data_IF_020614595088
#
_entry.id   IF_020614595088
#
_cell.length_a   1.000
_cell.length_b   1.000
_cell.length_c   1.000
_cell.angle_alpha   90.00
_cell.angle_beta   90.00
_cell.angle_gamma   90.00
#
_symmetry.space_group_name_H-M   'P 1'
#
loop_
_entity.id
_entity.type
_entity.pdbx_description
1 polymer ?
#
# COMPACT_ATOMS: atom_id res chain seq x y z
N UNK A 1 27.88 8.71 34.87
CA UNK A 1 27.19 7.95 33.40
C UNK A 1 27.69 8.98 32.52
N UNK A 2 28.27 7.83 31.84
CA UNK A 2 28.63 9.14 31.02
C UNK A 2 28.16 9.29 29.67
N UNK A 3 27.49 9.97 29.12
CA UNK A 3 27.08 10.51 27.91
C UNK A 3 27.86 10.06 26.78
N UNK A 4 27.50 9.34 25.72
CA UNK A 4 28.12 9.07 24.57
C UNK A 4 27.91 10.45 23.41
N UNK A 5 28.96 11.61 23.29
CA UNK A 5 28.57 12.40 22.71
C UNK A 5 28.78 11.41 20.82
N UNK A 6 27.86 12.08 20.38
CA UNK A 6 27.54 11.91 18.71
C UNK A 6 28.84 12.19 18.11
N UNK A 7 29.71 11.29 17.86
CA UNK A 7 31.03 12.60 16.96
C UNK A 7 30.21 12.79 15.74
N UNK A 8 30.27 14.50 15.24
CA UNK A 8 29.67 14.81 13.93
C UNK A 8 30.87 14.53 13.00
N UNK A 9 31.65 13.95 12.68
CA UNK A 9 32.59 13.69 11.50
C UNK A 9 32.10 12.37 11.50
N UNK A 10 31.53 11.23 11.82
CA UNK A 10 31.28 10.03 11.71
C UNK A 10 30.52 9.91 10.25
N UNK A 11 30.86 10.02 9.44
CA UNK A 11 30.64 9.76 8.15
C UNK A 11 29.64 8.19 7.76
N UNK A 12 28.47 8.62 7.17
CA UNK A 12 27.57 7.10 7.32
C UNK A 12 27.89 5.85 6.31
N UNK A 13 28.59 4.81 7.12
CA UNK A 13 29.70 3.98 6.48
C UNK A 13 28.44 3.58 4.90
N UNK A 14 29.37 3.66 3.80
CA UNK A 14 28.63 3.18 2.49
C UNK A 14 28.01 2.08 2.67
N UNK A 15 26.92 2.06 1.79
CA UNK A 15 26.27 0.63 1.90
C UNK A 15 27.31 -0.24 0.88
N UNK A 16 27.34 -1.73 1.40
CA UNK A 16 28.53 -2.56 0.28
C UNK A 16 27.74 -2.37 -1.11
N UNK A 17 28.79 -3.07 -2.41
CA UNK A 17 28.41 -2.68 -3.52
C UNK A 17 27.49 -2.30 -4.12
N UNK A 18 26.81 -1.10 -3.82
CA UNK A 18 25.88 -0.31 -4.96
C UNK A 18 26.83 0.72 -5.49
N UNK A 19 26.48 0.62 -6.90
CA UNK A 19 27.21 2.00 -7.77
C UNK A 19 26.15 3.33 -7.02
N UNK A 20 26.80 4.52 -7.06
CA UNK A 20 26.65 5.66 -6.50
C UNK A 20 25.17 6.21 -7.49
N UNK A 21 24.45 6.63 -6.79
CA UNK A 21 23.06 6.67 -7.28
C UNK A 21 23.48 8.09 -8.41
N UNK A 22 22.71 7.86 -9.32
CA UNK A 22 22.69 8.81 -10.59
C UNK A 22 21.87 10.23 -10.26
N UNK A 23 21.95 11.39 -10.74
CA UNK A 23 20.90 12.62 -11.03
C UNK A 23 19.75 12.21 -11.53
N UNK A 24 19.31 11.14 -12.32
CA UNK A 24 18.46 10.65 -12.92
C UNK A 24 18.00 9.69 -11.46
N UNK A 25 18.39 8.71 -10.57
CA UNK A 25 17.61 8.14 -9.77
C UNK A 25 17.58 9.10 -8.54
N UNK A 26 18.30 10.13 -8.29
CA UNK A 26 17.81 11.34 -7.18
C UNK A 26 16.83 11.83 -7.70
N UNK A 27 16.44 12.24 -9.13
CA UNK A 27 15.16 13.33 -9.26
C UNK A 27 14.13 11.77 -9.10
N UNK A 28 13.90 10.36 -9.39
CA UNK A 28 13.02 9.61 -9.05
C UNK A 28 12.82 9.36 -7.69
N UNK A 29 13.63 9.26 -6.59
CA UNK A 29 13.49 9.48 -5.41
C UNK A 29 12.99 10.52 -4.72
N UNK A 30 13.18 12.09 -5.27
CA UNK A 30 12.77 13.50 -5.14
C UNK A 30 11.54 12.92 -5.38
N UNK A 31 10.99 12.89 -6.65
CA UNK A 31 9.57 13.45 -7.25
C UNK A 31 8.40 12.25 -6.74
N UNK A 32 9.38 11.04 -6.20
CA UNK A 32 8.58 10.17 -5.26
C UNK A 32 7.71 10.55 -3.90
N UNK A 33 9.01 11.67 -3.42
CA UNK A 33 8.76 12.01 -1.69
C UNK A 33 8.01 13.32 -1.91
N UNK A 34 8.24 13.74 -2.78
CA UNK A 34 7.54 15.28 -2.75
C UNK A 34 5.95 15.09 -3.52
N UNK A 35 5.70 14.15 -4.25
CA UNK A 35 4.37 13.79 -4.83
C UNK A 35 3.31 13.56 -2.93
N UNK A 36 3.94 12.63 -2.13
CA UNK A 36 3.55 11.98 -0.84
C UNK A 36 3.79 13.24 -0.14
N UNK A 37 4.49 13.67 0.49
CA UNK A 37 4.45 14.44 1.30
C UNK A 37 3.33 15.45 1.31
N UNK A 38 2.69 16.32 0.52
CA UNK A 38 1.48 17.02 0.83
C UNK A 38 0.01 16.06 0.87
N UNK A 39 0.25 14.98 1.45
CA UNK A 39 -1.09 14.50 0.98
C UNK A 39 -1.75 14.42 2.82
N UNK A 40 -3.46 14.86 2.38
CA UNK A 40 -3.66 15.16 3.91
C UNK A 40 -4.32 14.09 4.67
N UNK A 41 -4.25 13.23 4.04
CA UNK A 41 -4.53 11.64 5.20
C UNK A 41 -3.80 10.74 4.43
N UNK A 42 -3.70 9.23 4.85
CA UNK A 42 -3.93 7.78 4.66
C UNK A 42 -4.43 7.81 3.43
N UNK A 43 -5.29 7.99 2.62
CA UNK A 43 -6.07 7.45 1.82
C UNK A 43 -5.73 8.65 1.04
N UNK A 44 -4.99 9.46 0.63
CA UNK A 44 -4.66 10.39 -0.16
C UNK A 44 -3.16 10.25 -0.59
N UNK A 45 -2.08 9.74 0.61
CA UNK A 45 -0.83 9.49 0.66
C UNK A 45 -0.91 7.88 -0.22
N UNK A 46 -1.81 7.28 0.35
CA UNK A 46 -2.08 6.05 -0.82
C UNK A 46 -1.81 6.06 -2.40
N UNK A 47 -3.41 6.66 -2.52
CA UNK A 47 -3.21 7.16 -3.95
C UNK A 47 -2.54 8.15 -4.50
N UNK A 48 -1.58 8.84 -3.99
CA UNK A 48 -0.44 9.86 -4.88
C UNK A 48 1.03 9.16 -5.07
N UNK A 49 1.16 7.77 -3.70
CA UNK A 49 2.59 6.89 -3.94
C UNK A 49 1.88 6.02 -4.90
N UNK A 50 0.93 5.41 -5.36
CA UNK A 50 0.58 5.20 -6.60
C UNK A 50 0.74 5.87 -7.81
N UNK A 51 0.36 6.80 -7.90
CA UNK A 51 0.58 8.31 -9.48
C UNK A 51 2.23 8.07 -9.35
N UNK A 52 2.78 8.00 -8.18
CA UNK A 52 4.02 8.52 -8.03
C UNK A 52 4.91 7.26 -8.89
N UNK A 53 4.98 6.41 -8.08
CA UNK A 53 5.61 4.76 -8.64
C UNK A 53 5.56 4.49 -9.96
N UNK A 54 4.19 4.90 -10.58
CA UNK A 54 3.75 4.76 -12.01
C UNK A 54 4.65 5.75 -13.06
N UNK A 55 4.53 7.17 -12.48
CA UNK A 55 5.41 8.28 -12.99
C UNK A 55 6.72 8.34 -13.09
N UNK A 56 7.26 8.33 -11.64
CA UNK A 56 8.74 8.13 -12.06
C UNK A 56 9.47 6.69 -12.01
N UNK A 57 8.57 5.84 -11.70
CA UNK A 57 9.16 4.16 -11.70
C UNK A 57 8.41 3.54 -13.13
N UNK A 58 7.78 3.72 -13.43
CA UNK A 58 7.49 3.61 -15.29
C UNK A 58 6.31 1.89 -14.60
N UNK A 59 5.86 1.66 -13.49
CA UNK A 59 5.22 0.18 -13.05
C UNK A 59 3.65 0.66 -13.81
N UNK A 60 3.61 -0.55 -14.45
CA UNK A 60 2.41 -0.73 -15.31
C UNK A 60 1.21 -0.85 -14.00
N UNK A 61 1.36 -1.13 -13.15
CA UNK A 61 0.59 -1.69 -12.19
C UNK A 61 1.20 -1.43 -10.47
N UNK A 62 0.58 -0.61 -9.42
CA UNK A 62 0.82 -0.68 -8.46
C UNK A 62 -0.49 -0.66 -6.97
N UNK A 63 -0.64 -1.26 -5.86
CA UNK A 63 -1.26 -1.52 -5.24
C UNK A 63 -0.39 -1.02 -4.03
N UNK A 64 -0.99 -0.41 -2.81
CA UNK A 64 -0.39 0.22 -2.16
C UNK A 64 -2.19 -0.47 -0.68
N UNK A 65 -1.24 -1.08 -0.09
CA UNK A 65 -2.21 -2.16 0.92
C UNK A 65 -1.77 -1.36 2.30
N UNK A 66 -2.38 -1.65 3.61
CA UNK A 66 -2.15 -1.24 5.00
C UNK A 66 -2.92 -2.13 6.19
N UNK A 67 -1.66 -2.16 6.96
CA UNK A 67 -2.91 -2.96 7.91
C UNK A 67 -1.89 -2.70 9.15
N UNK A 68 -2.31 -3.15 10.81
CA UNK A 68 -1.64 -3.01 11.82
C UNK A 68 -0.25 -4.39 11.94
N UNK A 69 -0.65 -5.35 11.55
CA UNK A 69 0.70 -6.02 10.63
C UNK A 69 0.61 -6.36 9.27
N UNK A 70 1.50 -6.94 8.52
CA UNK A 70 1.38 -7.22 7.11
C UNK A 70 1.09 -8.60 6.69
N UNK A 71 0.78 -9.03 8.04
CA UNK A 71 -0.61 -10.33 7.47
C UNK A 71 -2.20 -9.68 7.11
N UNK A 72 -2.62 -8.83 7.82
CA UNK A 72 -3.43 -8.26 7.64
C UNK A 72 -3.77 -7.12 6.60
N UNK A 73 -2.42 -6.38 6.10
CA UNK A 73 -2.42 -5.79 4.98
C UNK A 73 -2.59 -6.67 3.65
N UNK A 74 -1.92 -7.60 3.51
CA UNK A 74 -2.29 -8.80 2.13
C UNK A 74 -3.54 -9.50 2.39
N UNK A 75 -3.97 -9.70 3.49
CA UNK A 75 -4.90 -10.48 3.87
C UNK A 75 -6.32 -9.90 3.84
N UNK A 76 -6.94 -8.52 3.87
CA UNK A 76 -7.92 -7.96 4.17
C UNK A 76 -7.77 -7.11 2.94
N UNK A 77 -7.43 -7.17 2.18
CA UNK A 77 -7.60 -6.37 1.06
C UNK A 77 -8.07 -4.49 1.05
N UNK A 78 -7.38 -4.26 2.47
CA UNK A 78 -7.50 -2.81 2.52
C UNK A 78 -6.38 -2.30 1.66
N UNK A 79 -6.59 -1.30 0.83
CA UNK A 79 -5.43 -0.24 0.04
C UNK A 79 -6.06 0.39 -1.27
N UNK A 80 -5.35 0.88 -1.95
CA UNK A 80 -5.82 1.39 -3.29
C UNK A 80 -4.78 0.98 -4.06
N UNK A 81 -5.40 0.74 -5.57
CA UNK A 81 -4.09 0.78 -6.56
C UNK A 81 -4.64 1.60 -7.61
N UNK A 82 -3.45 1.19 -8.83
CA UNK A 82 -4.02 1.70 -10.10
C UNK A 82 -2.90 1.29 -11.31
N UNK A 83 -3.24 1.22 -12.33
CA UNK A 83 -2.80 0.55 -13.53
C UNK A 83 -3.35 -1.10 -13.74
N UNK A 84 -4.15 -1.34 -12.64
CA UNK A 84 -4.59 -2.80 -13.17
C UNK A 84 -6.51 -2.42 -13.56
N UNK A 85 -6.96 -3.10 -14.68
CA UNK A 85 -8.27 -3.53 -15.12
C UNK A 85 -9.04 -3.71 -13.81
N UNK A 86 -10.62 -3.40 -13.83
CA UNK A 86 -11.70 -4.34 -13.18
C UNK A 86 -11.78 -5.59 -13.56
N UNK A 87 -11.74 -5.56 -15.00
CA UNK A 87 -11.77 -7.19 -15.46
C UNK A 87 -10.13 -8.30 -14.47
N UNK A 88 -9.39 -7.30 -14.65
CA UNK A 88 -8.27 -8.20 -14.08
C UNK A 88 -7.93 -8.31 -12.41
N UNK A 89 -8.69 -7.10 -11.56
CA UNK A 89 -8.92 -7.56 -10.33
C UNK A 89 -9.90 -8.38 -10.01
N UNK A 90 -11.06 -8.24 -11.21
CA UNK A 90 -12.01 -9.36 -10.59
C UNK A 90 -11.98 -11.08 -10.83
N UNK A 91 -11.04 -11.16 -11.83
CA UNK A 91 -10.24 -12.35 -12.51
C UNK A 91 -8.96 -12.63 -10.69
N UNK A 92 -8.78 -11.54 -10.97
CA UNK A 92 -7.56 -12.19 -9.52
C UNK A 92 -8.23 -12.47 -8.36
N UNK A 93 -9.67 -12.06 -8.06
CA UNK A 93 -10.15 -11.84 -6.70
C UNK A 93 -11.06 -13.14 -6.69
N UNK A 94 -11.27 -13.66 -8.24
CA UNK A 94 -12.14 -14.58 -7.98
C UNK A 94 -11.32 -16.35 -8.04
N UNK A 95 -10.35 -16.19 -8.96
CA UNK A 95 -9.68 -17.55 -9.14
C UNK A 95 -8.47 -18.17 -8.46
N UNK A 96 -7.30 -16.61 -8.33
CA UNK A 96 -6.18 -16.34 -8.26
C UNK A 96 -5.12 -15.58 -6.30
N UNK A 97 -6.70 -15.21 -6.25
CA UNK A 97 -5.89 -14.32 -4.93
C UNK A 97 -5.60 -15.74 -3.97
N UNK A 98 -6.35 -16.96 -3.88
CA UNK A 98 -5.51 -17.75 -2.97
C UNK A 98 -4.31 -18.49 -3.35
N UNK A 99 -4.09 -18.26 -4.64
CA UNK A 99 -2.86 -18.79 -5.64
C UNK A 99 -1.88 -17.88 -5.34
N UNK A 100 -1.94 -16.40 -5.34
CA UNK A 100 -0.65 -15.26 -5.31
C UNK A 100 0.55 -15.91 -3.98
N UNK A 101 1.56 -15.85 -4.60
CA UNK A 101 2.44 -16.08 -3.88
C UNK A 101 2.84 -15.36 -2.95
N UNK A 102 2.90 -13.98 -3.11
CA UNK A 102 2.66 -12.91 -2.28
C UNK A 102 2.51 -12.94 -1.37
N UNK A 103 1.03 -13.46 -1.03
CA UNK A 103 0.33 -14.36 -0.04
C UNK A 103 0.60 -15.43 0.43
N UNK A 104 1.57 -16.17 0.46
CA UNK A 104 2.22 -17.15 1.19
C UNK A 104 3.01 -17.39 2.47
N UNK A 105 2.73 -17.90 3.24
CA UNK A 105 3.20 -17.99 4.78
C UNK A 105 5.21 -17.54 4.55
N UNK A 106 6.06 -18.00 3.74
CA UNK A 106 6.88 -17.71 3.29
C UNK A 106 7.12 -15.99 3.70
N UNK A 107 6.47 -15.37 2.65
CA UNK A 107 6.64 -14.00 2.39
C UNK A 107 7.09 -12.89 3.70
N UNK A 108 5.61 -12.66 4.19
CA UNK A 108 5.97 -12.29 5.42
C UNK A 108 7.25 -12.17 6.06
N UNK A 109 8.23 -13.27 6.45
CA UNK A 109 9.18 -13.40 6.52
C UNK A 109 10.23 -12.65 5.82
N UNK A 110 10.31 -12.88 4.28
CA UNK A 110 11.40 -12.72 3.12
C UNK A 110 11.07 -11.17 3.30
N UNK A 111 10.04 -10.17 3.69
CA UNK A 111 9.74 -8.91 3.17
C UNK A 111 10.36 -8.29 4.42
N UNK A 112 9.97 -8.97 5.70
CA UNK A 112 10.76 -8.40 7.11
C UNK A 112 12.09 -8.28 7.14
N UNK A 113 12.75 -9.25 6.44
CA UNK A 113 14.35 -9.31 5.79
C UNK A 113 14.84 -8.37 5.23
N UNK A 114 14.30 -8.66 4.27
CA UNK A 114 14.74 -7.48 3.25
C UNK A 114 14.08 -6.54 2.62
N UNK A 115 12.94 -6.37 3.43
CA UNK A 115 12.11 -5.00 2.37
C UNK A 115 11.82 -5.17 1.36
N UNK A 116 12.84 -4.94 0.71
CA UNK A 116 11.92 -5.53 -1.25
C UNK A 116 12.42 -6.67 -1.80
N UNK A 117 11.41 -7.12 -2.34
CA UNK A 117 11.26 -8.73 -2.66
C UNK A 117 11.32 -8.94 -4.36
N UNK A 118 11.31 -9.30 -5.61
CA UNK A 118 10.71 -9.64 -6.90
C UNK A 118 9.80 -10.89 -6.16
N UNK A 119 9.08 -11.29 -7.10
CA UNK A 119 7.98 -12.44 -7.38
C UNK A 119 8.51 -12.93 -7.55
N UNK A 120 9.42 -12.83 -8.97
CA UNK A 120 10.12 -14.35 -9.74
C UNK A 120 11.72 -14.90 -8.63
N UNK A 121 11.54 -13.99 -7.59
CA UNK A 121 12.95 -14.65 -6.40
C UNK A 121 11.59 -15.65 -5.22
N UNK A 122 10.79 -15.45 -5.16
CA UNK A 122 9.69 -16.22 -4.09
C UNK A 122 9.54 -18.06 -5.00
N UNK A 123 9.72 -18.57 -4.27
CA UNK A 123 9.56 -20.27 -4.79
C UNK A 123 8.04 -20.82 -5.10
N UNK A 124 7.77 -21.24 -5.95
CA UNK A 124 6.36 -21.45 -6.81
C UNK A 124 6.29 -20.50 -7.62
N UNK A 125 6.43 -19.52 -7.70
CA UNK A 125 5.69 -18.11 -8.33
C UNK A 125 5.97 -18.71 -9.37
N UNK A 126 6.52 -19.50 -10.31
CA UNK A 126 5.93 -19.59 -11.87
C UNK A 126 5.25 -19.83 -12.32
N UNK A 127 4.30 -20.60 -12.02
CA UNK A 127 2.76 -21.07 -12.11
C UNK A 127 1.80 -19.45 -12.47
N UNK A 128 2.22 -19.41 -11.83
CA UNK A 128 0.90 -17.74 -11.17
C UNK A 128 1.58 -17.21 -12.17
N UNK A 129 2.54 -16.81 -12.26
CA UNK A 129 3.36 -15.75 -13.37
C UNK A 129 3.07 -15.99 -15.03
N UNK A 130 3.02 -17.46 -15.16
CA UNK A 130 3.06 -17.95 -16.31
C UNK A 130 1.42 -17.96 -16.84
N UNK A 131 0.38 -18.09 -15.76
CA UNK A 131 -0.81 -19.02 -16.13
C UNK A 131 -1.56 -17.60 -15.37
N UNK A 132 -1.13 -16.39 -15.04
CA UNK A 132 -1.77 -15.10 -14.87
C UNK A 132 -1.42 -13.91 -15.52
N UNK A 133 -0.20 -13.84 -14.83
CA UNK A 133 0.32 -12.28 -14.83
C UNK A 133 0.79 -12.41 -16.48
N UNK A 134 1.31 -13.37 -16.98
CA UNK A 134 1.55 -13.09 -18.29
C UNK A 134 0.72 -12.95 -19.57
N UNK A 135 -0.22 -13.74 -19.10
CA UNK A 135 -1.33 -13.40 -20.05
C UNK A 135 -2.24 -11.77 -20.20
N UNK A 136 -2.25 -11.52 -19.10
CA UNK A 136 -2.14 -10.13 -18.60
C UNK A 136 -1.05 -8.76 -19.34
N UNK A 137 -0.13 -9.21 -19.63
CA UNK A 137 1.04 -8.62 -20.05
C UNK A 137 2.08 -8.36 -18.81
N UNK A 138 1.95 -8.56 -17.61
CA UNK A 138 2.78 -8.12 -16.66
C UNK A 138 3.78 -9.67 -16.27
N UNK A 139 4.99 -8.59 -16.66
CA UNK A 139 6.24 -9.89 -16.52
C UNK A 139 6.89 -10.62 -15.12
N UNK A 140 6.52 -9.52 -14.45
CA UNK A 140 7.15 -9.74 -12.91
C UNK A 140 6.03 -8.68 -11.99
N UNK A 141 6.85 -8.93 -11.06
CA UNK A 141 6.32 -7.70 -9.39
C UNK A 141 7.09 -7.84 -8.79
N UNK A 142 7.34 -6.65 -8.24
CA UNK A 142 7.99 -6.66 -6.71
C UNK A 142 7.09 -6.68 -5.54
N UNK A 143 7.36 -6.76 -4.08
CA UNK A 143 6.66 -6.21 -3.32
C UNK A 143 7.77 -5.44 -2.45
N UNK A 144 7.35 -4.17 -1.65
CA UNK A 144 8.03 -3.35 -0.75
C UNK A 144 7.02 -3.20 0.39
N UNK A 145 7.92 -3.55 1.46
CA UNK A 145 7.11 -3.55 3.06
C UNK A 145 7.80 -1.79 3.75
N UNK A 146 7.22 -0.94 3.63
CA UNK A 146 7.81 -0.01 4.47
C UNK A 146 7.52 0.14 6.22
N UNK A 147 7.50 -0.07 7.03
CA UNK A 147 7.32 -0.41 8.44
C UNK A 147 7.48 1.16 9.09
N UNK A 148 6.14 1.31 9.70
CA UNK A 148 5.50 2.27 10.42
C UNK A 148 5.62 1.94 12.10
N UNK A 149 6.56 0.94 12.61
CA UNK A 149 6.92 1.14 14.00
C UNK A 149 5.21 0.43 14.73
N UNK A 150 4.89 1.21 15.72
CA UNK A 150 3.85 0.76 16.42
C UNK A 150 2.38 1.09 15.48
N UNK A 151 2.40 2.06 14.73
CA UNK A 151 1.49 2.26 14.02
C UNK A 151 0.89 1.13 12.82
N UNK A 152 1.67 0.27 12.21
CA UNK A 152 1.36 -0.38 11.42
C UNK A 152 2.29 -0.50 10.35
N UNK A 153 1.71 -1.12 9.38
CA UNK A 153 2.68 -1.21 7.75
C UNK A 153 2.09 -0.84 7.02
N UNK A 154 2.80 -0.19 5.99
CA UNK A 154 2.61 -0.49 4.33
C UNK A 154 3.44 -1.45 3.39
N UNK A 155 2.21 -2.07 2.73
CA UNK A 155 2.59 -2.77 1.72
C UNK A 155 2.05 -3.17 0.26
N UNK A 156 3.56 -2.52 -0.58
CA UNK A 156 3.77 -2.13 -1.77
C UNK A 156 3.86 -3.16 -2.67
N UNK A 157 2.93 -3.30 -3.95
CA UNK A 157 3.02 -4.63 -4.96
C UNK A 157 3.12 -3.50 -6.26
N UNK A 158 4.29 -3.73 -6.69
CA UNK A 158 4.47 -3.52 -8.01
C UNK A 158 4.69 -4.11 -9.14
N UNK A 159 4.48 -3.92 -10.81
CA UNK A 159 4.04 -4.70 -11.61
C UNK A 159 5.27 -4.02 -12.85
N UNK A 160 5.54 -4.91 -13.59
CA UNK A 160 6.69 -4.64 -14.70
C UNK A 160 6.07 -5.09 -15.83
N UNK A 161 5.82 -4.87 -17.35
CA UNK A 161 5.44 -5.40 -19.02
C UNK A 161 7.23 -5.66 -19.46
N UNK A 162 7.74 -4.49 -19.41
CA UNK A 162 8.60 -4.44 -20.31
C UNK A 162 9.87 -4.98 -20.06
N UNK A 163 10.26 -5.73 -18.96
CA UNK A 163 11.33 -6.19 -18.20
C UNK A 163 11.20 -7.79 -18.23
N UNK A 164 11.87 -8.65 -18.07
CA UNK A 164 11.93 -9.80 -18.28
C UNK A 164 11.49 -10.00 -16.45
N UNK A 165 12.04 -9.34 -15.91
CA UNK A 165 12.02 -8.74 -14.29
C UNK A 165 12.12 -7.65 -13.79
N UNK A 166 11.79 -7.37 -12.72
CA UNK A 166 12.08 -6.12 -11.83
C UNK A 166 13.74 -5.34 -12.13
N UNK A 167 14.10 -4.50 -12.24
CA UNK A 167 15.51 -4.16 -12.61
C UNK A 167 16.03 -4.01 -11.91
N UNK A 168 17.11 -4.39 -11.25
CA UNK A 168 18.10 -4.35 -9.93
C UNK A 168 18.32 -3.05 -9.65
N UNK A 169 18.19 -2.41 -10.64
CA UNK A 169 18.88 -0.60 -10.34
C UNK A 169 17.28 -0.13 -9.41
N UNK A 170 16.29 -0.66 -10.33
CA UNK A 170 14.92 -0.28 -9.42
C UNK A 170 14.48 -0.63 -7.84
N UNK A 171 14.92 -2.13 -7.68
CA UNK A 171 15.14 -2.68 -6.44
C UNK A 171 15.98 -1.74 -5.46
N UNK A 172 17.23 -1.41 -6.16
CA UNK A 172 18.52 -0.20 -4.99
C UNK A 172 17.72 0.69 -5.00
N UNK A 173 16.83 1.09 -5.92
CA UNK A 173 16.05 2.71 -5.53
C UNK A 173 14.81 2.57 -4.89
N UNK A 174 13.79 1.38 -4.77
CA UNK A 174 13.26 0.90 -3.32
C UNK A 174 13.41 0.64 -2.51
N UNK A 175 14.80 0.08 -2.10
CA UNK A 175 15.23 0.22 -1.11
C UNK A 175 15.73 1.48 -0.15
N UNK A 176 16.16 2.08 -1.19
CA UNK A 176 16.97 3.86 -0.29
C UNK A 176 15.58 4.46 -0.09
N UNK A 177 14.04 4.22 -1.21
CA UNK A 177 13.03 4.44 -0.94
C UNK A 177 12.19 4.47 -0.18
N UNK A 178 12.33 3.13 0.44
CA UNK A 178 10.98 2.57 1.76
C UNK A 178 12.32 3.49 2.71
N UNK A 179 12.91 3.85 3.06
CA UNK A 179 13.85 4.41 4.32
C UNK A 179 13.29 5.93 4.59
N UNK A 180 13.14 6.08 3.34
CA UNK A 180 12.68 7.95 3.51
C UNK A 180 11.18 7.80 3.62
N UNK A 181 10.81 6.77 2.86
CA UNK A 181 8.87 7.05 3.61
C UNK A 181 8.75 6.55 4.45
N UNK A 182 9.32 5.66 5.47
CA UNK A 182 9.07 5.12 6.39
C UNK A 182 8.63 5.77 7.95
N UNK A 183 9.33 7.17 7.98
CA UNK A 183 8.35 8.07 9.03
C UNK A 183 7.97 9.40 8.47
N UNK A 184 7.30 9.05 7.20
CA UNK A 184 6.06 9.67 6.38
C UNK A 184 4.92 8.36 6.71
N UNK A 185 4.70 7.19 6.37
CA UNK A 185 4.23 6.08 6.49
C UNK A 185 3.72 5.73 8.41
N UNK A 186 4.77 6.49 9.03
CA UNK A 186 4.32 6.28 10.29
C UNK A 186 3.37 7.12 11.17
N UNK A 187 3.61 8.17 10.57
CA UNK A 187 3.05 9.95 11.16
C UNK A 187 1.68 9.39 10.43
N UNK A 188 1.68 8.94 8.28
CA UNK A 188 -0.33 9.01 8.28
C UNK A 188 -0.85 7.66 9.02
N UNK A 189 -0.06 6.76 9.34
CA UNK A 189 -0.91 5.46 9.91
C UNK A 189 -0.83 6.22 11.46
N UNK A 190 -0.15 6.62 12.56
CA UNK A 190 -0.86 7.15 13.68
C UNK A 190 -1.65 8.16 13.66
N UNK A 191 -1.78 8.92 12.82
CA UNK A 191 -2.94 9.85 12.84
C UNK A 191 -4.29 9.22 12.25
N UNK A 192 -4.39 8.08 11.20
CA UNK A 192 -5.27 7.52 11.11
C UNK A 192 -5.46 6.66 11.93
N UNK A 193 -4.86 5.90 12.99
CA UNK A 193 -5.25 5.29 14.44
C UNK A 193 -5.89 6.20 15.31
N UNK A 194 -5.33 7.47 14.99
CA UNK A 194 -5.65 8.61 15.78
C UNK A 194 -7.26 8.66 15.79
N UNK A 195 -7.52 9.23 13.78
CA UNK A 195 -9.09 9.23 13.49
C UNK A 195 -10.16 8.09 14.68
N UNK A 196 -9.85 6.90 13.85
CA UNK A 196 -10.41 5.70 14.34
C UNK A 196 -10.46 5.69 15.86
N UNK A 197 -9.58 5.69 16.44
CA UNK A 197 -9.80 5.88 18.11
C UNK A 197 -10.45 7.03 18.85
N UNK A 198 -10.70 8.13 18.05
CA UNK A 198 -11.84 9.28 18.14
C UNK A 198 -13.03 8.41 17.75
N UNK A 199 -13.58 7.95 17.16
CA UNK A 199 -14.65 7.42 16.65
C UNK A 199 -14.72 5.89 17.22
N UNK A 200 -13.67 5.66 18.76
CA UNK A 200 -13.92 4.13 19.33
C UNK A 200 -15.29 3.75 19.81
N UNK A 201 -16.17 3.93 19.56
CA UNK A 201 -17.58 3.11 20.10
C UNK A 201 -17.85 2.87 18.97
N UNK A 202 -17.41 2.82 17.72
CA UNK A 202 -17.85 2.04 16.55
C UNK A 202 -16.64 0.83 16.16
N UNK A 203 -17.16 -0.47 16.66
CA UNK A 203 -16.88 -1.72 16.09
C UNK A 203 -16.34 -2.05 14.76
N UNK A 204 -15.90 -1.50 13.25
CA UNK A 204 -15.84 -1.28 12.46
C UNK A 204 -14.63 -2.03 11.95
N UNK A 205 -14.61 -2.97 11.39
CA UNK A 205 -13.35 -3.10 10.32
C UNK A 205 -12.26 -2.16 9.85
N UNK A 206 -11.42 -2.64 9.59
CA UNK A 206 -10.34 -1.64 8.64
C UNK A 206 -11.15 -1.55 7.25
N UNK A 207 -11.76 -2.05 6.31
CA UNK A 207 -12.34 -1.90 5.58
C UNK A 207 -13.78 -1.32 5.42
N UNK A 208 -14.55 -1.28 6.57
CA UNK A 208 -15.63 -1.10 6.60
C UNK A 208 -15.34 0.86 7.28
N UNK A 209 -14.28 0.35 7.82
CA UNK A 209 -13.81 2.13 8.20
C UNK A 209 -13.53 3.01 6.72
N UNK A 210 -13.10 2.34 6.01
CA UNK A 210 -12.43 3.16 4.48
C UNK A 210 -13.70 3.46 3.81
N UNK A 211 -14.94 2.31 3.57
CA UNK A 211 -15.82 2.38 2.66
C UNK A 211 -16.86 3.98 3.92
N UNK A 212 -16.97 3.99 5.44
CA UNK A 212 -17.53 5.00 5.84
C UNK A 212 -16.95 6.20 5.70
N UNK A 213 -15.37 6.05 5.92
CA UNK A 213 -15.38 7.51 5.50
C UNK A 213 -15.15 8.17 4.13
N UNK A 214 -14.94 7.21 2.63
CA UNK A 214 -15.70 7.94 1.36
C UNK A 214 -16.98 7.82 1.79
N UNK A 215 -17.54 7.59 1.97
CA UNK A 215 -19.24 7.43 2.27
C UNK A 215 -19.76 9.11 3.27
N UNK A 216 -18.55 9.06 4.16
CA UNK A 216 -19.13 10.38 5.14
C UNK A 216 -18.77 11.19 3.92
N UNK A 217 -17.54 11.37 3.05
CA UNK A 217 -17.17 12.36 2.49
C UNK A 217 -17.99 12.66 0.85
N UNK A 218 -19.05 12.09 0.93
CA UNK A 218 -20.18 11.95 -0.39
C UNK A 218 -19.81 11.03 -1.77
N UNK A 219 -19.16 10.06 -1.62
CA UNK A 219 -18.75 9.45 -2.37
C UNK A 219 -19.80 8.66 -2.44
N UNK A 220 -19.96 8.42 -3.98
CA UNK A 220 -21.51 7.35 -4.72
C UNK A 220 -20.64 5.87 -4.15
N UNK A 221 -21.60 4.88 -4.49
CA UNK A 221 -21.38 3.36 -3.75
C UNK A 221 -20.66 3.12 -5.00
N UNK A 222 -20.85 3.56 -6.27
CA UNK A 222 -19.95 3.27 -7.53
C UNK A 222 -18.67 3.79 -7.01
N UNK A 223 -18.38 5.12 -6.47
CA UNK A 223 -17.27 5.78 -6.73
C UNK A 223 -16.74 5.10 -5.45
N UNK A 224 -17.27 4.60 -4.64
CA UNK A 224 -16.56 3.50 -3.22
C UNK A 224 -16.02 2.53 -3.95
N UNK A 225 -16.56 1.76 -5.01
CA UNK A 225 -16.53 0.44 -5.49
C UNK A 225 -14.94 0.68 -6.43
N UNK A 226 -14.89 1.54 -7.29
CA UNK A 226 -13.89 1.97 -7.97
C UNK A 226 -12.89 2.53 -7.26
N UNK A 227 -12.94 3.60 -6.18
CA UNK A 227 -11.64 3.58 -5.09
C UNK A 227 -11.04 2.00 -4.30
N UNK A 228 -11.93 1.81 -4.00
CA UNK A 228 -11.50 0.30 -2.89
C UNK A 228 -11.26 -0.90 -3.96
N UNK A 229 -11.72 -0.72 -4.86
CA UNK A 229 -11.51 -1.96 -6.15
C UNK A 229 -12.16 -3.51 -5.48
N UNK A 230 -14.06 -3.11 -4.92
CA UNK A 230 -14.63 -4.15 -4.62
C UNK A 230 -16.19 -3.79 -5.34
N UNK A 231 -16.61 -4.93 -5.38
CA UNK A 231 -18.15 -4.69 -6.16
C UNK A 231 -18.55 -3.90 -5.23
N UNK A 232 -19.66 -2.69 -6.35
CA UNK A 232 -20.95 -2.18 -5.80
C UNK A 232 -21.61 -2.86 -4.79
N UNK A 233 -21.89 -3.96 -4.94
CA UNK A 233 -22.97 -5.03 -4.18
C UNK A 233 -22.22 -5.06 -2.90
N UNK A 234 -20.60 -4.99 -2.46
CA UNK A 234 -19.87 -5.41 -1.58
C UNK A 234 -20.29 -3.98 -0.66
N UNK A 235 -19.91 -3.22 -1.49
CA UNK A 235 -20.14 -1.36 -1.04
C UNK A 235 -21.21 -1.65 -0.16
N UNK A 236 -22.88 -2.11 -0.84
CA UNK A 236 -23.94 -1.74 0.09
C UNK A 236 -23.64 -2.16 1.27
N UNK A 237 -23.05 -3.85 1.11
CA UNK A 237 -23.31 -4.79 2.30
C UNK A 237 -22.50 -4.08 3.71
N UNK A 238 -20.92 -3.63 3.15
CA UNK A 238 -20.08 -2.72 4.08
C UNK A 238 -21.04 -1.77 4.87
N UNK A 239 -21.63 -0.77 3.62
CA UNK A 239 -22.48 0.46 3.77
C UNK A 239 -23.40 0.12 5.05
N UNK A 240 -24.10 -0.94 4.93
CA UNK A 240 -25.34 -1.23 5.90
C UNK A 240 -24.84 -1.58 7.15
N UNK A 241 -24.00 -2.26 7.40
CA UNK A 241 -22.79 -2.94 8.76
C UNK A 241 -22.97 -1.70 9.30
N UNK A 242 -21.86 -0.92 8.27
CA UNK A 242 -21.31 0.33 9.23
C UNK A 242 -22.56 1.49 9.44
N UNK A 243 -24.00 1.41 9.18
CA UNK A 243 -25.22 2.32 9.47
C UNK A 243 -25.47 1.61 10.88
N UNK A 244 -25.15 0.09 10.79
CA UNK A 244 -25.91 -0.50 11.76
C UNK A 244 -24.91 -0.05 13.16
N UNK A 245 -23.83 -0.33 12.67
CA UNK A 245 -22.66 -0.43 14.04
C UNK A 245 -22.72 1.71 14.41
N UNK A 246 -22.88 2.07 13.65
CA UNK A 246 -22.91 3.52 14.10
C UNK A 246 -23.88 4.31 14.57
N UNK A 247 -25.40 3.31 14.53
CA UNK A 247 -26.77 4.12 14.58
C UNK A 247 -27.36 4.82 13.84
N UNK A 248 -26.62 4.69 12.59
CA UNK A 248 -27.23 5.86 12.18
C UNK A 248 -28.01 5.38 10.89
N UNK A 249 -29.09 5.99 10.40
CA UNK A 249 -30.52 5.80 9.76
C UNK A 249 -30.36 6.50 8.25
N UNK A 250 -28.80 7.29 7.85
CA UNK A 250 -28.89 7.70 6.34
C UNK A 250 -27.30 7.83 6.51
N UNK A 251 -27.14 7.96 5.11
CA UNK A 251 -25.67 8.14 5.10
C UNK A 251 -25.37 9.20 5.38
N UNK A 252 -26.76 10.95 5.33
CA UNK A 252 -26.15 12.21 5.71
C UNK A 252 -26.26 12.00 7.26
N UNK A 253 -26.41 11.13 7.69
CA UNK A 253 -26.45 11.04 9.25
C UNK A 253 -25.07 10.73 9.91
N UNK A 254 -24.22 9.94 8.53
CA UNK A 254 -22.65 9.33 8.93
C UNK A 254 -22.02 10.12 8.79
N UNK A 255 -22.52 11.18 7.95
CA UNK A 255 -21.66 12.23 7.22
C UNK A 255 -21.27 13.33 8.72
N UNK A 256 -22.29 14.07 9.06
CA UNK A 256 -22.77 14.78 10.12
C UNK A 256 -21.63 14.07 11.28
N UNK A 257 -21.97 12.72 11.86
CA UNK A 257 -21.43 11.92 12.74
C UNK A 257 -19.82 11.66 12.48
N UNK A 258 -18.82 11.81 11.39
CA UNK A 258 -17.83 12.04 10.87
C UNK A 258 -17.12 13.11 11.07
N UNK A 259 -17.85 14.21 10.79
CA UNK A 259 -17.39 15.86 10.66
C UNK A 259 -17.37 16.12 12.61
N UNK A 260 -18.04 15.40 13.37
CA UNK A 260 -18.05 15.60 14.88
C UNK A 260 -17.18 14.93 15.29
N UNK A 261 -16.56 13.87 14.93
CA UNK A 261 -15.25 12.93 15.23
C UNK A 261 -14.36 13.44 15.24
#
# INVERSE_FOLDING_TARGET
MTGALLDPHRRPRPLPDSEPLSAEDHRRLIGVLETVDRAADLLEFRERLVVALQSWFGFIGVAVLHGDTLAEAIGEGCGVQGGYTSEFMADYAERWAEMDPLRSEAVPGLLRTRGVIRLSEVPGSEAFRREFLHPNGITDKAAMLVDGGPAGVLCVGMAVADSPSVPERDIALLHALRRHLAPLVADQLARDRERRAATANWQLTPREWEVADLAARGLTNRQIAERLFIGVDTVKKHLSRVLAETACTSRTQLAVRFAAA
#
